data_IF_809326905978
#
_entry.id   IF_809326905978
#
_cell.length_a   1.000
_cell.length_b   1.000
_cell.length_c   1.000
_cell.angle_alpha   90.00
_cell.angle_beta   90.00
_cell.angle_gamma   90.00
#
_symmetry.space_group_name_H-M   'P 1'
#
loop_
_entity.id
_entity.type
_entity.pdbx_description
1 polymer ?
#
# COMPACT_ATOMS: atom_id res chain seq x y z
N UNK A 1 -11.24 -25.01 -2.28
CA UNK A 1 -12.35 -25.94 -2.17
C UNK A 1 -13.33 -25.73 -2.03
N UNK A 2 -13.91 -25.98 -3.38
CA UNK A 2 -15.68 -25.38 -3.52
C UNK A 2 -16.72 -26.26 -2.74
N UNK A 3 -17.65 -26.00 -2.00
CA UNK A 3 -18.85 -26.87 -1.62
C UNK A 3 -19.58 -26.91 -2.79
N UNK A 4 -20.16 -27.89 -2.97
CA UNK A 4 -21.29 -28.42 -3.70
C UNK A 4 -22.28 -29.38 -3.13
N UNK A 5 -23.06 -28.86 -3.45
CA UNK A 5 -24.50 -29.49 -2.90
C UNK A 5 -24.16 -31.26 -3.36
N UNK A 6 -25.58 -31.73 -3.01
CA UNK A 6 -25.67 -33.21 -3.14
C UNK A 6 -26.12 -33.33 -4.45
N UNK A 7 -26.60 -32.85 -5.37
CA UNK A 7 -26.78 -32.23 -6.70
C UNK A 7 -25.33 -32.11 -7.45
N UNK A 8 -24.25 -31.56 -6.90
CA UNK A 8 -23.49 -31.27 -7.55
C UNK A 8 -23.66 -30.12 -8.30
N UNK A 9 -24.86 -28.99 -8.01
CA UNK A 9 -24.11 -27.50 -8.25
C UNK A 9 -23.73 -27.01 -6.77
N UNK A 10 -22.68 -25.80 -7.96
CA UNK A 10 -21.56 -24.89 -7.24
C UNK A 10 -23.27 -23.83 -6.23
N UNK A 11 -22.90 -24.06 -5.24
CA UNK A 11 -23.44 -23.36 -4.39
C UNK A 11 -22.70 -22.20 -3.93
N UNK A 12 -22.27 -21.42 -4.39
CA UNK A 12 -21.10 -20.21 -4.83
C UNK A 12 -21.46 -19.75 -3.01
N UNK A 13 -20.35 -19.52 -2.73
CA UNK A 13 -20.07 -19.17 -1.37
C UNK A 13 -20.76 -17.32 -1.37
N UNK A 14 -22.20 -17.14 -0.82
CA UNK A 14 -22.58 -16.03 -1.07
C UNK A 14 -21.96 -14.92 0.38
N UNK A 15 -21.20 -14.46 -0.23
CA UNK A 15 -20.33 -13.63 0.50
C UNK A 15 -20.96 -12.24 0.82
N UNK A 16 -21.52 -11.65 2.45
CA UNK A 16 -22.17 -11.06 2.66
C UNK A 16 -21.88 -9.53 1.94
N UNK A 17 -22.73 -8.84 1.09
CA UNK A 17 -22.06 -8.01 0.31
C UNK A 17 -21.66 -6.82 1.58
N UNK A 18 -20.15 -6.89 1.82
CA UNK A 18 -19.18 -6.35 3.16
C UNK A 18 -19.73 -4.68 3.20
N UNK A 19 -20.44 -3.87 2.45
CA UNK A 19 -21.06 -2.61 2.50
C UNK A 19 -22.28 -3.01 4.02
N UNK A 20 -22.36 -3.79 4.48
CA UNK A 20 -23.01 -3.88 5.81
C UNK A 20 -22.14 -4.11 7.42
N UNK A 21 -21.06 -4.25 6.85
CA UNK A 21 -20.04 -5.43 8.00
C UNK A 21 -18.81 -3.91 8.31
N UNK A 22 -18.81 -3.79 9.78
CA UNK A 22 -17.47 -3.00 10.12
C UNK A 22 -16.02 -3.65 9.39
N UNK A 23 -15.89 -2.80 8.59
CA UNK A 23 -14.50 -3.60 7.94
C UNK A 23 -13.14 -3.52 8.71
N UNK A 24 -12.85 -4.67 9.07
CA UNK A 24 -10.94 -4.99 10.19
C UNK A 24 -10.73 -3.66 9.68
N UNK A 25 -10.22 -2.98 10.62
CA UNK A 25 -9.11 -1.74 10.70
C UNK A 25 -7.31 -2.59 10.84
N UNK A 26 -6.66 -2.40 9.71
CA UNK A 26 -5.39 -2.98 10.33
C UNK A 26 -4.07 -1.87 10.36
N UNK A 27 -3.71 -1.69 11.22
CA UNK A 27 -2.78 -0.60 11.73
C UNK A 27 -1.22 -0.89 11.25
N UNK A 28 -0.89 -0.17 10.44
CA UNK A 28 0.62 -0.60 9.54
C UNK A 28 1.95 -0.59 10.61
N UNK A 29 1.32 0.78 11.36
CA UNK A 29 2.72 1.16 12.13
C UNK A 29 3.41 -0.15 13.58
N UNK A 30 2.66 -1.02 13.41
CA UNK A 30 3.08 -2.10 14.39
C UNK A 30 3.84 -3.24 13.16
N UNK A 31 4.48 -3.12 12.55
CA UNK A 31 4.63 -4.27 11.14
C UNK A 31 6.21 -4.10 11.67
N UNK A 32 6.42 -3.36 11.99
CA UNK A 32 8.43 -3.37 12.32
C UNK A 32 8.70 -2.00 11.70
N UNK A 33 10.15 -1.59 12.11
CA UNK A 33 10.75 -0.51 11.85
C UNK A 33 11.37 -0.44 10.17
N UNK A 34 11.41 -1.74 9.45
CA UNK A 34 12.06 -1.71 8.66
C UNK A 34 10.97 -2.90 7.00
N UNK A 35 9.88 -2.63 7.12
CA UNK A 35 9.00 -3.05 6.44
C UNK A 35 8.60 -1.80 5.60
N UNK A 36 9.35 -2.14 4.14
CA UNK A 36 8.28 -1.43 3.37
C UNK A 36 6.87 -2.44 2.74
N UNK A 37 6.02 -1.49 2.62
CA UNK A 37 4.83 -2.17 1.90
C UNK A 37 4.02 -1.22 1.17
N UNK A 38 3.20 -2.50 0.64
CA UNK A 38 2.39 -1.88 -0.89
C UNK A 38 0.79 -2.18 -0.18
N UNK A 39 0.04 -1.37 -0.08
CA UNK A 39 -1.52 -1.93 -0.56
C UNK A 39 -2.22 -1.46 -1.72
N UNK A 40 -2.52 -2.85 -2.47
CA UNK A 40 -3.01 -2.59 -3.81
C UNK A 40 -4.36 -2.33 -3.42
N UNK A 41 -5.12 -0.96 -3.80
CA UNK A 41 -6.02 -0.73 -3.70
C UNK A 41 -7.15 -1.22 -4.39
N UNK A 42 -8.38 -2.70 -3.74
CA UNK A 42 -8.92 -3.47 -4.25
C UNK A 42 -10.19 -3.48 -2.76
N UNK A 43 -11.58 -3.96 -3.51
CA UNK A 43 -12.72 -4.25 -2.23
C UNK A 43 -12.46 -5.91 -1.77
N UNK A 44 -11.08 -5.68 -1.17
CA UNK A 44 -10.81 -6.74 -0.13
C UNK A 44 -11.23 -7.01 1.00
N UNK A 45 -12.21 -5.94 1.69
CA UNK A 45 -13.40 -5.93 2.93
C UNK A 45 -12.01 -5.53 4.08
N UNK A 46 -10.77 -5.51 3.87
CA UNK A 46 -10.13 -4.95 5.18
C UNK A 46 -8.78 -3.68 4.73
N UNK A 47 -9.67 -2.72 5.42
CA UNK A 47 -8.37 -1.40 5.72
C UNK A 47 -7.64 -1.47 6.23
N UNK A 48 -6.75 -0.82 6.11
CA UNK A 48 -5.14 -0.52 6.42
C UNK A 48 -5.25 0.95 7.19
N UNK A 49 -4.53 1.63 7.53
CA UNK A 49 -3.88 2.53 7.98
C UNK A 49 -2.33 2.67 8.73
N UNK A 50 -1.85 3.71 8.49
CA UNK A 50 -0.61 4.17 8.85
C UNK A 50 -0.28 5.49 9.42
N UNK A 51 0.07 5.41 10.75
CA UNK A 51 0.59 6.93 10.88
C UNK A 51 1.42 7.94 10.12
N UNK A 52 1.19 9.51 9.79
CA UNK A 52 1.81 9.95 8.26
C UNK A 52 1.93 11.15 8.97
N UNK A 53 2.61 12.21 8.44
CA UNK A 53 2.40 13.79 8.38
C UNK A 53 3.42 14.35 9.76
N UNK A 54 4.28 13.08 10.28
CA UNK A 54 5.58 13.56 11.52
C UNK A 54 4.45 14.21 12.74
N UNK A 55 4.79 15.15 12.61
CA UNK A 55 3.85 16.01 13.93
C UNK A 55 2.50 16.39 13.87
N UNK A 56 2.02 16.16 12.35
CA UNK A 56 0.56 16.06 12.57
C UNK A 56 -0.22 14.95 12.73
N UNK A 57 0.61 13.56 12.78
CA UNK A 57 0.26 12.71 13.21
C UNK A 57 -1.44 12.36 12.57
N UNK A 58 -1.39 12.50 11.31
CA UNK A 58 -2.40 12.06 10.45
C UNK A 58 -2.47 10.14 10.07
N UNK A 59 -3.56 9.95 10.15
CA UNK A 59 -4.02 8.67 10.29
C UNK A 59 -4.92 7.99 8.71
N UNK A 60 -3.66 8.43 7.33
CA UNK A 60 -4.97 7.85 6.48
C UNK A 60 -4.96 6.54 6.66
N UNK A 61 -6.37 5.82 5.99
CA UNK A 61 -6.55 4.57 5.54
C UNK A 61 -7.08 4.33 4.13
N UNK A 62 -6.85 3.09 3.29
CA UNK A 62 -7.43 2.55 2.91
C UNK A 62 -7.49 1.35 2.78
N UNK A 63 -8.91 0.92 1.71
CA UNK A 63 -9.25 -0.37 1.45
C UNK A 63 -8.40 -1.17 0.63
N UNK A 64 -7.86 -2.48 0.65
CA UNK A 64 -6.77 -3.51 -0.41
C UNK A 64 -6.23 -4.74 0.33
N UNK A 65 -5.44 -5.14 -0.64
CA UNK A 65 -4.52 -6.58 0.02
C UNK A 65 -2.93 -5.76 0.33
N UNK A 66 -2.26 -6.23 1.44
CA UNK A 66 -1.29 -5.54 1.89
C UNK A 66 -0.24 -6.65 1.40
N UNK A 67 0.81 -6.09 0.97
CA UNK A 67 1.99 -6.72 0.43
C UNK A 67 3.41 -6.50 0.93
N UNK A 68 4.01 -6.56 2.11
CA UNK A 68 5.09 -6.79 2.38
C UNK A 68 6.52 -7.03 1.21
N UNK A 69 6.70 -5.59 0.85
CA UNK A 69 7.64 -5.58 -0.24
C UNK A 69 9.05 -5.02 -0.27
N UNK A 70 9.91 -5.33 -1.09
CA UNK A 70 11.36 -4.31 -0.95
C UNK A 70 12.17 -4.91 0.21
N UNK A 71 13.25 -4.06 -0.01
CA UNK A 71 14.23 -4.39 0.71
C UNK A 71 14.24 -3.42 2.57
N UNK A 72 14.85 -4.07 3.54
CA UNK A 72 14.61 -3.29 4.51
C UNK A 72 15.55 -1.60 4.45
N UNK A 73 16.64 -1.82 3.47
CA UNK A 73 17.42 -0.69 3.14
C UNK A 73 16.32 0.29 2.52
N UNK A 74 15.39 -0.14 1.36
CA UNK A 74 14.66 0.67 0.79
C UNK A 74 13.46 1.50 2.15
N UNK A 75 13.18 0.82 3.13
CA UNK A 75 12.62 1.51 3.50
C UNK A 75 12.75 2.46 4.49
N UNK A 76 14.19 2.35 5.00
CA UNK A 76 15.08 2.65 5.90
C UNK A 76 15.75 4.24 5.17
N UNK A 77 16.03 4.13 3.59
CA UNK A 77 16.21 5.02 2.81
C UNK A 77 15.07 6.15 2.83
N UNK A 78 13.99 5.98 2.48
CA UNK A 78 12.82 6.28 2.47
C UNK A 78 12.41 7.29 3.84
N UNK A 79 12.25 6.72 5.02
CA UNK A 79 12.42 7.02 6.12
C UNK A 79 12.97 8.19 6.48
N UNK A 80 14.52 8.20 6.60
CA UNK A 80 15.65 9.13 6.47
C UNK A 80 15.63 10.16 5.77
N UNK A 81 14.68 9.78 4.46
CA UNK A 81 14.34 11.27 3.42
C UNK A 81 13.51 12.12 4.02
N UNK A 82 12.50 11.47 4.46
CA UNK A 82 11.69 11.80 4.82
C UNK A 82 11.83 12.43 6.51
N UNK A 83 12.40 12.05 7.27
CA UNK A 83 12.82 12.37 8.57
C UNK A 83 13.24 14.09 8.56
N UNK A 84 12.25 14.73 9.19
CA UNK A 84 12.51 16.16 9.04
C UNK A 84 12.48 17.05 8.16
N UNK A 85 12.00 16.45 7.18
CA UNK A 85 11.70 17.47 5.87
C UNK A 85 10.03 17.22 5.35
N UNK A 86 9.68 17.84 4.13
CA UNK A 86 8.06 18.40 4.13
C UNK A 86 7.37 16.70 3.94
N UNK A 87 6.61 17.23 4.61
CA UNK A 87 5.44 16.01 4.64
C UNK A 87 4.83 16.37 3.24
N UNK A 88 4.87 16.97 2.51
CA UNK A 88 4.11 16.70 1.20
C UNK A 88 5.15 16.31 0.45
N UNK A 89 4.54 15.71 -0.68
CA UNK A 89 5.34 15.32 -2.30
C UNK A 89 5.22 16.07 -3.17
N UNK A 90 5.83 16.72 -3.51
CA UNK A 90 6.97 17.60 -4.56
C UNK A 90 7.49 16.70 -5.55
N UNK A 91 8.02 17.34 -6.69
CA UNK A 91 8.69 16.75 -7.94
C UNK A 91 9.98 16.20 -7.44
N UNK A 92 10.50 16.39 -6.47
CA UNK A 92 11.92 16.39 -5.93
C UNK A 92 11.39 14.77 -5.06
N UNK A 93 10.63 14.83 -4.33
CA UNK A 93 10.19 13.87 -3.45
C UNK A 93 9.79 12.75 -4.63
N UNK A 94 9.23 13.07 -5.26
CA UNK A 94 8.69 11.81 -6.05
C UNK A 94 9.79 11.29 -7.06
N UNK A 95 11.02 11.94 -7.34
CA UNK A 95 12.14 11.44 -8.00
C UNK A 95 12.98 10.80 -7.27
N UNK A 96 13.17 10.87 -5.78
CA UNK A 96 13.66 10.49 -4.64
C UNK A 96 12.86 8.67 -4.75
N UNK A 97 11.82 8.99 -3.92
CA UNK A 97 10.81 8.08 -4.22
C UNK A 97 11.15 6.40 -5.09
N UNK A 98 10.87 7.35 -6.47
CA UNK A 98 10.83 6.21 -8.26
C UNK A 98 12.75 5.80 -8.00
N UNK A 99 13.17 6.99 -7.88
CA UNK A 99 14.84 6.42 -7.54
C UNK A 99 15.32 5.07 -6.78
N UNK A 100 14.34 5.24 -5.78
CA UNK A 100 14.88 4.17 -4.09
C UNK A 100 13.97 2.79 -5.08
N UNK A 101 12.66 3.09 -5.55
CA UNK A 101 12.22 1.87 -5.89
C UNK A 101 12.92 1.48 -7.19
N UNK A 102 13.84 1.81 -8.02
CA UNK A 102 14.14 1.29 -8.91
C UNK A 102 15.56 0.78 -8.42
N UNK A 103 15.88 0.67 -7.68
CA UNK A 103 17.09 -0.54 -6.51
C UNK A 103 16.77 -1.82 -6.38
N UNK A 104 15.49 -2.26 -6.28
CA UNK A 104 14.99 -3.64 -6.07
C UNK A 104 14.05 -3.94 -7.28
N UNK A 105 14.48 -5.44 -7.56
CA UNK A 105 13.36 -5.94 -9.14
C UNK A 105 12.47 -6.27 -8.40
N UNK A 106 11.31 -6.04 -7.34
CA UNK A 106 10.17 -6.46 -7.10
C UNK A 106 9.39 -4.97 -6.72
N UNK A 107 10.13 -3.65 -6.26
CA UNK A 107 9.52 -2.67 -6.37
C UNK A 107 10.01 -1.64 -7.43
N UNK A 108 11.00 -2.16 -8.54
CA UNK A 108 10.89 -1.31 -9.56
C UNK A 108 9.60 -1.33 -10.78
N UNK A 109 8.44 -1.91 -10.69
CA UNK A 109 7.54 -1.96 -11.14
C UNK A 109 6.50 -0.39 -10.78
N UNK A 110 6.99 -0.18 -9.60
CA UNK A 110 6.37 0.82 -8.89
C UNK A 110 6.39 2.13 -9.04
N UNK A 111 5.21 3.35 -9.34
CA UNK A 111 6.05 4.25 -10.09
C UNK A 111 4.79 5.36 -8.92
N UNK A 112 5.42 6.35 -8.43
CA UNK A 112 4.60 7.59 -7.65
C UNK A 112 3.56 7.93 -8.93
N UNK A 113 2.64 8.18 -7.89
CA UNK A 113 1.05 8.42 -9.17
C UNK A 113 0.86 10.02 -9.08
N UNK A 114 1.53 10.56 -10.25
CA UNK A 114 1.69 12.49 -10.42
C UNK A 114 0.37 12.82 -10.12
N UNK A 115 -0.76 11.84 -10.48
CA UNK A 115 -2.19 12.94 -10.22
C UNK A 115 -2.59 12.66 -8.69
N UNK A 116 -2.18 11.89 -8.08
CA UNK A 116 -2.36 11.73 -6.37
C UNK A 116 -1.35 12.69 -5.61
N UNK A 117 -0.35 13.45 -6.18
CA UNK A 117 0.71 13.52 -5.25
C UNK A 117 -0.28 14.78 -4.00
N UNK A 118 -1.08 15.34 -4.21
CA UNK A 118 -2.08 15.90 -2.90
C UNK A 118 -2.22 15.39 -2.05
N UNK A 119 -2.94 14.27 -1.88
CA UNK A 119 -2.95 13.13 -1.32
C UNK A 119 -1.71 12.02 -0.66
N UNK A 120 -0.87 12.60 -1.50
CA UNK A 120 0.28 11.79 -0.94
C UNK A 120 0.96 12.45 0.18
N UNK A 121 1.54 11.84 1.09
CA UNK A 121 2.91 12.22 1.81
C UNK A 121 3.21 11.45 2.74
N UNK A 122 4.33 11.77 3.18
CA UNK A 122 5.28 10.80 4.16
C UNK A 122 4.57 9.55 4.67
N UNK A 123 4.94 8.81 4.04
CA UNK A 123 4.87 6.94 4.70
C UNK A 123 3.35 6.48 4.05
N UNK A 124 2.83 7.51 3.28
CA UNK A 124 1.05 7.28 2.49
C UNK A 124 1.46 7.60 0.76
N UNK A 125 1.99 7.11 0.20
CA UNK A 125 2.69 7.63 -1.14
C UNK A 125 1.87 6.55 -2.11
N UNK A 126 0.93 7.26 -3.01
CA UNK A 126 -0.08 6.27 -4.39
C UNK A 126 0.86 6.24 -5.26
N UNK A 127 0.82 5.11 -5.83
CA UNK A 127 1.76 4.54 -6.91
C UNK A 127 0.86 3.79 -7.73
N UNK A 128 1.37 3.88 -9.03
CA UNK A 128 0.78 3.27 -9.89
C UNK A 128 2.26 1.80 -10.11
N UNK A 129 1.01 0.78 -11.01
CA UNK A 129 2.02 -0.47 -10.74
C UNK A 129 1.85 -1.10 -12.15
N UNK A 130 3.43 -0.97 -12.83
CA UNK A 130 3.60 -1.19 -14.09
C UNK A 130 2.97 -2.74 -14.76
N UNK A 131 2.31 -2.75 -15.47
CA UNK A 131 1.54 -3.93 -15.68
C UNK A 131 2.27 -5.53 -16.12
N UNK A 132 2.96 -6.30 -15.22
CA UNK A 132 3.83 -7.39 -15.38
C UNK A 132 2.88 -8.86 -15.46
N UNK A 133 2.99 -9.75 -16.45
CA UNK A 133 2.11 -11.06 -16.55
C UNK A 133 2.36 -11.67 -15.13
N UNK A 134 1.51 -12.25 -14.65
CA UNK A 134 1.46 -12.74 -13.38
C UNK A 134 1.66 -13.07 -12.32
N UNK A 135 2.21 -11.34 -11.99
CA UNK A 135 2.53 -11.15 -10.38
C UNK A 135 2.10 -10.18 -9.61
N UNK A 136 1.25 -9.16 -10.04
CA UNK A 136 0.23 -8.47 -8.98
C UNK A 136 -0.69 -7.84 -9.63
N UNK A 137 -1.31 -7.80 -11.08
CA UNK A 137 -2.31 -7.31 -11.92
C UNK A 137 -3.03 -7.58 -11.49
N UNK A 138 -3.38 -9.42 -10.80
CA UNK A 138 -5.18 -9.29 -10.15
C UNK A 138 -5.67 -9.06 -9.64
N UNK A 139 -5.26 -7.92 -8.43
CA UNK A 139 -5.69 -6.74 -7.66
C UNK A 139 -5.45 -5.76 -7.97
N UNK A 140 -5.13 -5.27 -9.18
CA UNK A 140 -5.31 -3.68 -9.81
C UNK A 140 -3.94 -3.12 -9.83
N UNK A 141 -3.70 -2.02 -10.65
CA UNK A 141 -2.66 -1.32 -11.09
C UNK A 141 -2.50 -0.03 -10.06
N UNK A 142 -3.22 -0.02 -9.29
CA UNK A 142 -3.16 1.81 -8.12
C UNK A 142 -2.64 0.97 -6.64
N UNK A 143 -2.24 2.00 -6.29
CA UNK A 143 -1.30 0.99 -4.54
C UNK A 143 -1.28 2.61 -3.92
N UNK A 144 -1.21 2.39 -2.30
CA UNK A 144 -0.09 3.18 -1.72
C UNK A 144 0.66 2.42 -1.42
N UNK A 145 2.37 2.97 -1.29
CA UNK A 145 3.60 2.69 -0.62
C UNK A 145 3.55 2.77 0.83
N UNK A 146 3.90 2.39 1.90
CA UNK A 146 3.79 2.54 2.95
C UNK A 146 5.05 1.92 3.87
N UNK A 147 5.13 2.95 4.80
CA UNK A 147 6.53 2.23 6.03
C UNK A 147 6.56 2.71 7.27
N UNK A 148 7.19 2.18 8.05
CA UNK A 148 7.07 2.62 9.50
C UNK A 148 7.22 4.47 9.50
N UNK A 149 6.31 5.11 9.81
CA UNK A 149 6.56 6.39 10.07
C UNK A 149 8.30 6.83 11.03
N UNK A 150 8.98 7.72 11.10
CA UNK A 150 10.06 7.59 11.38
C UNK A 150 10.32 8.53 12.95
N UNK A 151 8.86 8.92 13.18
CA UNK A 151 8.73 10.00 14.35
C UNK A 151 8.08 9.55 15.46
#
# INVERSE_FOLDING_TARGET
>A
MARVDDDGNDIGFDWPKLSSIDKPLVDLGAIGPDTLGLIILYPSGVVYTNQTGGLLCTHPSAEGVFLPIGTRDQARTLARFFAGASTTIGDAERRHVDRTLDENAETRILRVDPTEMDRSHEAWIYVTIASAPGRLVTFGTHGILTWQNSD
#
